data_IF_246876184132
#
_entry.id   IF_246876184132
#
_cell.length_a   1.000
_cell.length_b   1.000
_cell.length_c   1.000
_cell.angle_alpha   90.00
_cell.angle_beta   90.00
_cell.angle_gamma   90.00
#
_symmetry.space_group_name_H-M   'P 1'
#
loop_
_entity.id
_entity.type
_entity.pdbx_description
1 polymer ?
#
# COMPACT_ATOMS: atom_id res chain seq x y z
N UNK A 1 24.10 -5.74 0.99
CA UNK A 1 22.15 -5.15 0.30
C UNK A 1 21.33 -5.64 1.69
N UNK A 2 20.86 -4.58 2.22
CA UNK A 2 20.58 -5.22 3.46
C UNK A 2 19.14 -5.54 3.11
N UNK A 3 18.72 -6.94 3.43
CA UNK A 3 17.37 -7.89 3.23
C UNK A 3 16.51 -6.89 3.82
N UNK A 4 15.27 -6.72 3.56
CA UNK A 4 13.86 -5.95 4.45
C UNK A 4 12.95 -7.53 4.56
N UNK A 5 12.18 -7.60 5.48
CA UNK A 5 11.46 -8.32 5.79
C UNK A 5 9.94 -7.53 5.97
N UNK A 6 8.58 -7.87 5.21
CA UNK A 6 7.90 -6.93 5.38
C UNK A 6 7.19 -8.67 6.01
N UNK A 7 6.15 -8.36 6.78
CA UNK A 7 5.29 -9.13 7.48
C UNK A 7 3.72 -9.32 7.07
N UNK A 8 3.17 -10.15 6.64
CA UNK A 8 1.88 -9.84 7.07
C UNK A 8 0.81 -10.71 7.68
N UNK A 9 0.28 -10.01 8.71
CA UNK A 9 -0.33 -11.04 9.47
C UNK A 9 -1.71 -10.83 8.81
N UNK A 10 -2.51 -12.60 7.93
CA UNK A 10 -3.17 -12.25 7.63
C UNK A 10 -4.35 -12.90 7.90
N UNK A 11 -5.23 -11.79 8.52
CA UNK A 11 -6.35 -12.36 9.00
C UNK A 11 -7.56 -12.84 7.59
N UNK A 12 -7.31 -14.11 7.19
CA UNK A 12 -8.27 -15.34 6.66
C UNK A 12 -8.11 -14.94 4.83
N UNK A 13 -7.62 -15.72 4.56
CA UNK A 13 -7.67 -16.51 2.99
C UNK A 13 -8.27 -17.93 3.29
N UNK A 14 -9.82 -18.16 3.17
CA UNK A 14 -10.16 -19.63 3.12
C UNK A 14 -9.29 -20.12 1.42
N UNK A 15 -9.09 -21.55 1.74
CA UNK A 15 -8.52 -22.18 0.33
C UNK A 15 -8.61 -23.52 0.64
N UNK A 16 -9.43 -24.15 0.07
CA UNK A 16 -9.75 -25.42 0.37
C UNK A 16 -8.78 -26.39 0.41
N UNK A 17 -8.63 -27.57 1.29
CA UNK A 17 -7.61 -28.30 1.26
C UNK A 17 -8.36 -29.27 0.77
N UNK A 18 -7.50 -31.05 0.13
CA UNK A 18 -8.55 -32.08 -0.53
C UNK A 18 -8.31 -33.22 0.97
N UNK A 19 -9.85 -33.44 1.09
CA UNK A 19 -10.23 -34.58 2.06
C UNK A 19 -9.40 -35.48 2.15
N UNK A 20 -8.28 -35.61 3.16
CA UNK A 20 -7.54 -37.08 2.84
C UNK A 20 -8.19 -37.46 4.29
N UNK A 21 -8.76 -38.53 4.14
CA UNK A 21 -9.77 -39.72 4.80
C UNK A 21 -8.35 -40.83 5.93
N UNK A 22 -8.50 -41.05 7.43
CA UNK A 22 -7.63 -41.60 7.71
C UNK A 22 -7.69 -41.82 9.11
N UNK A 23 -8.04 -42.60 9.66
CA UNK A 23 -8.69 -42.91 11.65
C UNK A 23 -7.18 -43.45 12.38
N UNK A 24 -7.32 -42.43 13.34
CA UNK A 24 -7.41 -43.66 14.41
C UNK A 24 -7.19 -42.75 15.80
N UNK A 25 -7.52 -43.74 17.17
CA UNK A 25 -7.49 -43.21 17.88
C UNK A 25 -6.52 -42.58 19.17
N UNK A 26 -7.22 -41.95 20.43
CA UNK A 26 -5.97 -42.32 21.54
C UNK A 26 -6.15 -40.79 22.44
N UNK A 27 -7.44 -41.60 23.63
CA UNK A 27 -7.85 -40.69 25.10
C UNK A 27 -7.18 -39.74 25.18
N UNK A 28 -8.00 -39.07 26.22
CA UNK A 28 -7.38 -37.49 27.08
C UNK A 28 -6.40 -37.20 28.02
N UNK A 29 -6.47 -35.78 27.71
CA UNK A 29 -5.89 -35.19 29.11
C UNK A 29 -6.64 -33.85 28.60
N UNK A 30 -7.15 -33.51 30.07
CA UNK A 30 -7.75 -32.31 30.09
C UNK A 30 -6.92 -30.99 30.00
N UNK A 31 -5.98 -30.64 29.09
CA UNK A 31 -5.05 -29.41 28.88
C UNK A 31 -6.10 -28.21 28.87
N UNK A 32 -5.64 -27.46 30.33
CA UNK A 32 -6.15 -25.77 30.01
C UNK A 32 -5.87 -25.30 28.76
N UNK A 33 -6.39 -24.49 27.68
CA UNK A 33 -6.00 -23.97 27.00
C UNK A 33 -5.47 -22.98 27.10
N UNK A 34 -4.49 -22.73 27.34
CA UNK A 34 -3.37 -21.37 27.75
C UNK A 34 -3.50 -20.78 26.68
N UNK A 35 -3.97 -19.73 26.04
CA UNK A 35 -4.12 -18.71 25.20
C UNK A 35 -3.21 -17.92 24.52
N UNK A 36 -2.31 -18.93 23.95
CA UNK A 36 -0.74 -18.20 23.68
C UNK A 36 -1.44 -18.34 22.21
N UNK A 37 -2.23 -17.63 21.71
CA UNK A 37 -2.13 -17.60 20.27
C UNK A 37 -1.11 -17.51 19.44
N UNK A 38 -0.36 -18.65 18.67
CA UNK A 38 0.72 -19.49 18.05
C UNK A 38 0.88 -18.59 16.90
N UNK A 39 1.92 -17.72 16.53
CA UNK A 39 2.86 -17.08 15.55
C UNK A 39 2.62 -17.31 14.08
N UNK A 40 1.55 -18.52 13.70
CA UNK A 40 1.56 -19.27 12.59
C UNK A 40 0.82 -18.48 11.79
N UNK A 41 1.65 -17.83 10.78
CA UNK A 41 0.79 -17.62 9.29
C UNK A 41 1.43 -16.06 8.81
N UNK A 42 2.97 -16.19 8.62
CA UNK A 42 3.70 -14.77 8.74
C UNK A 42 3.80 -15.08 7.51
N UNK A 43 3.36 -14.17 6.28
CA UNK A 43 4.15 -14.14 4.90
C UNK A 43 4.58 -13.47 4.92
N UNK A 44 6.10 -13.80 4.73
CA UNK A 44 7.82 -13.11 4.46
C UNK A 44 7.69 -12.31 2.92
N UNK A 45 7.30 -11.38 2.56
CA UNK A 45 7.42 -10.49 1.51
C UNK A 45 8.92 -9.65 1.30
N UNK A 46 9.70 -10.23 0.55
CA UNK A 46 11.15 -9.89 0.53
C UNK A 46 11.17 -8.56 -0.59
N UNK A 47 10.70 -8.55 -1.57
CA UNK A 47 10.40 -7.57 -2.30
C UNK A 47 8.72 -7.15 -2.78
N UNK A 48 9.29 -5.91 -2.46
CA UNK A 48 7.59 -4.98 -2.73
C UNK A 48 7.31 -5.24 -4.35
N UNK A 49 8.27 -5.62 -5.45
CA UNK A 49 7.79 -5.52 -6.46
C UNK A 49 6.73 -7.29 -6.90
N UNK A 50 6.87 -8.29 -6.12
CA UNK A 50 6.06 -9.35 -6.19
C UNK A 50 4.36 -9.13 -5.62
N UNK A 51 4.39 -7.86 -4.99
CA UNK A 51 2.97 -7.57 -4.34
C UNK A 51 1.90 -7.24 -5.24
N UNK A 52 0.71 -8.36 -5.44
CA UNK A 52 -0.65 -7.52 -6.14
C UNK A 52 -1.06 -6.13 -5.92
N UNK A 53 -1.38 -5.67 -6.94
CA UNK A 53 -2.38 -3.74 -6.50
C UNK A 53 -3.22 -4.37 -6.27
N UNK A 54 -3.47 -4.12 -4.27
CA UNK A 54 -4.99 -4.37 -3.95
C UNK A 54 -4.89 -3.40 -3.09
N UNK A 55 -6.10 -3.03 -2.49
CA UNK A 55 -6.81 -1.48 -1.56
C UNK A 55 -5.99 -1.79 0.13
N UNK A 56 -5.79 -3.02 0.08
CA UNK A 56 -5.10 -3.57 1.62
C UNK A 56 -3.60 -2.82 1.20
N UNK A 57 -2.93 -3.99 0.25
CA UNK A 57 -1.36 -3.56 -0.27
C UNK A 57 -1.07 -2.08 -0.28
N UNK A 58 -2.16 -1.48 -1.30
CA UNK A 58 -1.62 -0.07 -1.66
C UNK A 58 -1.53 0.58 -0.13
N UNK A 59 -2.27 0.51 0.94
CA UNK A 59 -2.63 1.28 2.05
C UNK A 59 -1.61 0.88 2.93
N UNK A 60 -0.62 -0.82 2.68
CA UNK A 60 0.64 -1.44 3.42
C UNK A 60 1.70 -0.23 2.88
N UNK A 61 1.88 -0.50 1.81
CA UNK A 61 3.03 0.51 1.18
C UNK A 61 2.85 1.74 1.45
N UNK A 62 1.97 2.63 1.17
CA UNK A 62 2.06 3.87 1.68
C UNK A 62 2.51 4.21 2.82
N UNK A 63 1.84 3.42 3.89
CA UNK A 63 2.69 3.56 5.41
C UNK A 63 4.40 2.57 5.64
N UNK A 64 4.46 1.73 5.11
CA UNK A 64 5.74 1.50 4.75
C UNK A 64 6.86 2.25 4.17
N UNK A 65 6.49 3.20 3.12
CA UNK A 65 7.16 4.43 2.96
C UNK A 65 7.06 5.55 3.40
N UNK A 66 6.54 5.40 5.07
CA UNK A 66 6.02 6.47 6.02
C UNK A 66 5.71 7.89 5.09
N UNK A 67 4.85 8.02 4.24
CA UNK A 67 4.07 8.98 3.85
C UNK A 67 3.35 9.66 5.01
N UNK A 68 3.80 10.93 4.95
CA UNK A 68 2.70 11.67 5.50
C UNK A 68 1.21 11.48 5.70
N UNK A 69 0.35 11.70 5.78
CA UNK A 69 -0.80 11.70 6.00
C UNK A 69 -1.39 10.33 5.42
N UNK A 70 -0.96 8.86 5.36
CA UNK A 70 -1.13 7.71 4.55
C UNK A 70 -2.71 7.49 4.05
N UNK A 71 -3.90 7.61 5.13
CA UNK A 71 -5.16 7.85 4.53
C UNK A 71 -5.93 8.59 4.13
N UNK A 72 -5.00 9.83 3.59
CA UNK A 72 -5.04 11.21 2.90
C UNK A 72 -4.75 10.51 1.62
N UNK A 73 -3.60 10.02 1.57
CA UNK A 73 -2.75 9.83 -0.13
C UNK A 73 -3.48 8.63 -0.41
N UNK A 74 -3.89 7.28 0.12
CA UNK A 74 -4.33 6.50 -0.11
C UNK A 74 -5.52 6.75 -0.80
N UNK A 75 -6.93 7.75 0.09
CA UNK A 75 -7.84 8.49 -0.89
C UNK A 75 -7.41 8.66 -2.13
N UNK A 76 -6.64 9.66 -2.16
CA UNK A 76 -5.78 10.31 -3.59
C UNK A 76 -5.71 9.39 -4.76
N UNK A 77 -4.98 8.28 -4.09
CA UNK A 77 -4.61 6.94 -5.23
C UNK A 77 -6.08 6.58 -5.70
N UNK A 78 -6.88 6.52 -4.95
CA UNK A 78 -7.78 5.79 -5.39
C UNK A 78 -9.26 6.65 -6.06
N UNK A 79 -8.58 8.06 -6.28
CA UNK A 79 -9.58 9.16 -6.57
C UNK A 79 -9.02 8.88 -8.04
N UNK A 80 -7.70 9.52 -8.29
CA UNK A 80 -6.85 9.91 -9.00
C UNK A 80 -6.64 8.47 -10.36
N UNK A 81 -6.56 7.41 -9.16
CA UNK A 81 -6.15 5.86 -10.19
C UNK A 81 -7.89 4.95 -10.69
N UNK A 82 -9.22 5.92 -10.67
CA UNK A 82 -10.48 5.72 -10.82
C UNK A 82 -10.65 4.27 -10.08
N UNK A 83 -10.24 4.26 -8.79
CA UNK A 83 -10.65 2.92 -8.10
C UNK A 83 -9.73 1.91 -8.24
N UNK A 84 -8.27 1.77 -8.56
CA UNK A 84 -7.50 1.17 -9.31
C UNK A 84 -7.56 0.70 -10.89
N UNK A 85 -8.67 1.60 -11.34
CA UNK A 85 -9.12 0.74 -12.84
C UNK A 85 -8.57 1.49 -14.10
N UNK A 86 -7.98 3.11 -14.12
CA UNK A 86 -7.32 3.65 -15.15
C UNK A 86 -6.58 3.05 -15.54
N UNK A 87 -6.59 3.60 -17.11
CA UNK A 87 -5.44 2.92 -18.01
C UNK A 87 -3.97 3.70 -17.55
N UNK A 88 -4.05 4.26 -17.16
CA UNK A 88 -2.51 5.09 -16.75
C UNK A 88 -2.17 4.16 -15.29
N UNK A 89 -3.00 3.96 -14.51
CA UNK A 89 -2.86 2.68 -13.19
C UNK A 89 -2.54 1.50 -13.94
N UNK A 90 -3.20 1.01 -14.84
CA UNK A 90 -2.77 -0.24 -15.29
C UNK A 90 -1.53 -0.77 -16.01
N UNK A 91 -2.06 0.53 -17.32
CA UNK A 91 -0.67 0.15 -18.31
C UNK A 91 0.60 0.61 -17.46
N UNK A 92 0.88 1.76 -17.16
CA UNK A 92 1.52 2.56 -16.51
C UNK A 92 2.32 2.69 -15.15
N UNK A 93 1.40 1.37 -14.45
CA UNK A 93 1.54 1.07 -12.97
C UNK A 93 1.78 2.83 -12.01
N UNK A 94 0.92 3.73 -12.34
CA UNK A 94 0.79 5.37 -12.17
C UNK A 94 -0.53 5.86 -11.80
N UNK A 95 -0.15 5.32 -9.91
CA UNK A 95 -1.41 5.65 -8.86
C UNK A 95 -2.27 6.97 -9.25
N UNK A 96 -1.40 7.93 -9.23
CA UNK A 96 -1.25 9.52 -8.55
C UNK A 96 -1.42 10.40 -9.54
N UNK A 97 -1.41 9.81 -10.88
CA UNK A 97 -1.42 10.34 -12.21
C UNK A 97 -0.06 11.45 -12.62
N UNK A 98 1.26 10.70 -12.17
CA UNK A 98 2.27 11.65 -12.10
C UNK A 98 3.48 12.01 -13.02
N UNK A 99 3.37 12.90 -13.55
CA UNK A 99 3.71 13.57 -14.67
C UNK A 99 5.45 12.87 -14.28
N UNK A 100 6.08 12.76 -15.33
CA UNK A 100 7.66 12.47 -15.18
C UNK A 100 8.22 13.67 -15.32
N UNK A 101 9.29 13.96 -13.62
CA UNK A 101 9.83 14.42 -13.59
C UNK A 101 11.16 15.09 -14.42
N UNK A 102 11.47 16.58 -14.47
CA UNK A 102 12.42 16.58 -15.31
C UNK A 102 13.41 17.33 -14.08
N UNK A 103 13.54 17.64 -12.90
CA UNK A 103 14.59 18.23 -12.40
C UNK A 103 14.68 17.31 -10.75
N UNK A 104 13.61 16.24 -10.40
CA UNK A 104 14.04 15.90 -9.14
C UNK A 104 14.34 14.21 -9.11
N UNK A 105 14.37 13.65 -8.13
CA UNK A 105 15.15 12.66 -7.71
C UNK A 105 13.32 11.58 -8.28
N UNK A 106 13.70 10.26 -9.02
CA UNK A 106 12.33 9.69 -9.22
C UNK A 106 12.88 7.91 -9.46
N UNK A 107 11.76 7.77 -8.97
CA UNK A 107 11.50 6.12 -9.65
C UNK A 107 10.72 5.70 -10.59
N UNK A 108 10.58 6.89 -11.50
CA UNK A 108 9.69 6.83 -13.04
C UNK A 108 11.16 5.71 -13.75
N UNK A 109 10.36 5.03 -14.46
CA UNK A 109 11.45 3.73 -15.29
C UNK A 109 10.59 5.03 -16.64
N UNK A 110 10.40 5.52 -17.02
CA UNK A 110 10.41 6.49 -18.24
C UNK A 110 8.96 7.56 -18.01
N UNK A 111 8.96 7.64 -19.40
CA UNK A 111 7.92 9.00 -19.86
C UNK A 111 7.35 8.45 -20.96
N UNK A 112 5.76 8.30 -21.08
CA UNK A 112 4.78 8.26 -21.82
C UNK A 112 4.52 9.11 -23.00
N UNK A 113 3.99 8.94 -24.37
CA UNK A 113 3.87 10.19 -25.13
C UNK A 113 2.99 11.38 -24.78
N UNK A 114 2.10 11.50 -23.85
CA UNK A 114 1.78 12.68 -22.90
C UNK A 114 2.50 13.22 -21.52
N UNK A 115 3.62 12.56 -21.52
CA UNK A 115 4.17 13.80 -20.44
C UNK A 115 3.92 12.75 -19.43
N UNK A 116 3.12 11.84 -18.67
CA UNK A 116 2.92 11.35 -17.52
C UNK A 116 4.31 9.89 -17.22
N UNK A 117 4.47 10.14 -16.18
CA UNK A 117 5.69 8.67 -15.98
C UNK A 117 5.14 7.60 -16.28
N UNK A 118 6.17 6.60 -16.09
CA UNK A 118 5.69 5.01 -16.21
C UNK A 118 6.46 4.41 -15.20
N UNK A 119 6.22 3.35 -14.62
CA UNK A 119 6.92 2.62 -13.69
C UNK A 119 6.81 1.17 -13.87
N UNK A 120 8.22 0.54 -13.17
CA UNK A 120 7.66 -0.81 -13.34
C UNK A 120 7.23 -1.66 -12.61
N UNK A 121 6.84 -0.87 -11.52
CA UNK A 121 5.41 -1.70 -10.40
C UNK A 121 4.91 -0.70 -9.96
N UNK A 122 3.62 -1.09 -9.67
CA UNK A 122 2.98 0.01 -8.71
C UNK A 122 3.19 0.47 -7.43
N UNK A 123 4.52 -0.31 -6.81
CA UNK A 123 4.60 0.09 -5.91
C UNK A 123 6.14 1.53 -6.20
N UNK A 124 6.44 1.21 -7.26
CA UNK A 124 7.33 2.43 -7.49
C UNK A 124 6.51 3.61 -7.56
N UNK A 125 5.41 3.65 -7.84
CA UNK A 125 4.58 5.25 -8.24
C UNK A 125 4.31 5.70 -6.74
N UNK A 126 4.44 4.69 -5.75
CA UNK A 126 4.36 5.23 -4.39
C UNK A 126 5.33 5.69 -4.04
N UNK A 127 6.60 4.96 -4.25
CA UNK A 127 7.85 5.44 -3.70
C UNK A 127 8.15 6.76 -4.91
N UNK A 128 7.71 7.35 -5.97
CA UNK A 128 7.74 8.35 -6.36
C UNK A 128 6.92 9.53 -5.94
N UNK A 129 5.98 8.98 -4.95
CA UNK A 129 5.29 9.82 -4.48
C UNK A 129 6.04 10.39 -3.18
N UNK A 130 6.21 9.67 -2.26
CA UNK A 130 7.20 9.92 -1.40
C UNK A 130 8.21 10.96 -1.94
N UNK A 131 9.03 11.23 -2.39
CA UNK A 131 10.39 11.62 -2.98
C UNK A 131 9.79 12.69 -3.36
N UNK A 132 8.56 12.90 -4.00
CA UNK A 132 8.04 14.20 -4.41
C UNK A 132 7.46 14.93 -2.89
N UNK A 133 6.60 14.22 -2.63
CA UNK A 133 6.20 14.54 -1.55
C UNK A 133 7.41 15.26 -0.38
N UNK A 134 8.12 14.55 0.16
CA UNK A 134 9.63 14.62 0.83
C UNK A 134 9.84 16.36 0.40
N UNK A 135 10.24 16.32 -1.20
CA UNK A 135 10.75 17.79 -1.33
C UNK A 135 9.44 19.00 -1.14
N UNK A 136 8.41 18.67 -1.59
CA UNK A 136 6.97 19.92 -1.50
C UNK A 136 6.80 20.17 0.41
N UNK A 137 7.74 19.03 1.43
CA UNK A 137 7.67 19.30 2.44
C UNK A 137 9.12 20.71 2.88
N UNK A 138 9.91 20.07 2.03
CA UNK A 138 11.15 20.94 2.60
C UNK A 138 11.14 22.63 2.00
N UNK A 139 10.08 22.89 0.76
CA UNK A 139 9.81 23.71 -0.08
C UNK A 139 8.72 24.63 0.65
N UNK A 140 8.08 23.96 1.51
CA UNK A 140 6.44 24.57 2.03
C UNK A 140 5.94 23.88 2.74
N UNK A 141 5.14 23.99 4.05
CA UNK A 141 4.30 23.29 4.98
C UNK A 141 3.80 22.47 4.19
N UNK A 142 3.24 21.29 3.93
CA UNK A 142 2.46 20.28 2.85
C UNK A 142 1.21 20.53 3.38
N UNK A 143 0.64 20.65 4.63
CA UNK A 143 -0.63 20.81 4.91
C UNK A 143 -0.76 22.39 4.20
N UNK A 144 -0.06 23.06 3.93
CA UNK A 144 -0.22 24.62 3.23
C UNK A 144 -0.36 24.04 1.60
N UNK A 145 0.17 23.19 1.19
CA UNK A 145 0.15 22.76 -0.51
C UNK A 145 -1.07 21.89 -0.63
N UNK A 146 -1.50 20.82 0.26
CA UNK A 146 -2.65 20.29 0.26
C UNK A 146 -3.83 21.23 0.28
N UNK A 147 -4.00 22.29 0.96
CA UNK A 147 -4.84 22.77 1.28
C UNK A 147 -5.31 24.02 -0.18
N UNK A 148 -4.15 24.37 -0.57
CA UNK A 148 -4.02 25.24 -2.19
C UNK A 148 -4.57 24.20 -3.39
N UNK A 149 -4.44 23.17 -2.90
CA UNK A 149 -4.70 22.07 -4.05
C UNK A 149 -6.26 21.97 -3.94
N UNK A 150 -6.76 22.13 -3.42
CA UNK A 150 -8.41 21.60 -2.93
C UNK A 150 -8.54 21.14 -1.55
N UNK A 151 -8.03 21.02 -0.48
CA UNK A 151 -8.10 20.20 0.57
C UNK A 151 -8.86 21.09 1.55
N UNK A 152 -8.56 22.62 2.04
CA UNK A 152 -9.05 23.27 2.38
C UNK A 152 -10.28 23.88 2.03
N UNK A 153 -10.28 24.25 0.88
CA UNK A 153 -11.61 25.47 0.26
C UNK A 153 -12.08 25.01 -0.51
N UNK A 154 -12.33 23.72 -1.46
CA UNK A 154 -12.91 23.27 -2.14
C UNK A 154 -13.71 21.93 -1.27
N UNK A 155 -15.23 22.61 -0.94
CA UNK A 155 -15.93 21.86 -0.49
C UNK A 155 -16.04 20.18 -0.87
N UNK A 156 -16.26 20.76 -2.21
CA UNK A 156 -16.27 19.02 -3.11
C UNK A 156 -15.32 18.74 -3.17
N UNK A 157 -13.86 18.68 -3.03
CA UNK A 157 -12.66 17.87 -2.93
C UNK A 157 -12.76 16.71 -1.65
N UNK A 158 -12.99 17.39 -0.93
CA UNK A 158 -13.18 17.08 0.62
C UNK A 158 -14.38 16.07 0.89
N UNK A 159 -15.63 16.65 -0.11
CA UNK A 159 -16.67 15.54 0.33
C UNK A 159 -16.36 14.29 -0.98
N UNK A 160 -15.45 14.23 -1.81
CA UNK A 160 -15.20 13.16 -2.70
C UNK A 160 -14.35 12.57 -1.89
N UNK A 161 -13.46 12.23 -1.18
CA UNK A 161 -12.37 12.20 -0.44
C UNK A 161 -13.23 11.30 0.73
N UNK A 162 -14.37 11.70 1.20
CA UNK A 162 -14.97 11.56 2.24
C UNK A 162 -15.83 10.60 2.11
N UNK A 163 -16.20 10.15 0.74
CA UNK A 163 -16.77 8.89 0.24
C UNK A 163 -16.07 7.99 0.41
N UNK A 164 -14.56 7.73 0.50
CA UNK A 164 -13.40 6.77 -0.17
C UNK A 164 -13.60 5.69 0.97
N UNK A 165 -13.67 4.95 1.14
CA UNK A 165 -13.51 4.53 2.31
C UNK A 165 -11.95 3.51 2.35
N UNK A 166 -11.30 3.78 3.49
CA UNK A 166 -10.45 2.46 3.54
C UNK A 166 -10.59 1.22 3.65
N UNK A 167 -9.62 0.02 3.50
CA UNK A 167 -9.79 -0.94 3.36
C UNK A 167 -9.64 -1.34 4.93
N UNK A 168 -10.37 -2.80 5.54
CA UNK A 168 -9.98 -3.29 6.66
C UNK A 168 -8.61 -3.79 6.85
N UNK A 169 -8.37 -2.46 7.77
CA UNK A 169 -6.74 -2.92 8.28
C UNK A 169 -6.12 -4.51 8.41
N UNK A 170 -5.51 -5.03 7.53
CA UNK A 170 -4.21 -5.94 7.70
C UNK A 170 -3.57 -5.22 8.54
N UNK A 171 -3.28 -5.17 9.85
CA UNK A 171 -1.67 -5.20 10.55
C UNK A 171 -0.62 -5.53 10.16
N UNK A 172 0.20 -5.15 8.83
CA UNK A 172 1.71 -5.58 8.68
C UNK A 172 2.67 -4.72 9.83
N UNK A 173 3.10 -5.69 10.51
CA UNK A 173 3.78 -5.74 11.65
C UNK A 173 5.15 -6.09 11.31
N UNK A 174 5.89 -5.04 10.10
CA UNK A 174 7.46 -4.60 9.89
C UNK A 174 7.71 -5.02 11.00
N UNK A 175 8.80 -6.56 10.99
CA UNK A 175 9.77 -6.35 11.82
C UNK A 175 11.39 -6.21 11.28
N UNK A 176 12.01 -4.50 11.65
CA UNK A 176 13.63 -4.59 11.58
C UNK A 176 14.59 -5.25 11.60
N UNK A 177 15.14 -6.36 10.98
CA UNK A 177 16.35 -7.32 11.05
C UNK A 177 17.61 -5.79 11.71
N UNK A 178 17.71 -6.45 12.81
CA UNK A 178 19.17 -5.47 13.41
C UNK A 178 20.64 -6.19 12.86
#
# INVERSE_FOLDING_TARGET
MKKLVIVIACGIIAAALPKNTGASAGTGEDKAIDLTIGAENLLEITDLTELELTKENLLAVIKYFKIAHPEIVYKQAMLESGNLNSWLCRQHNNLFGMYQPSWRETASSGRQKHGYASFSHWTKSVEDYKLWQNLKQSETNYMNYLEKRGYSENEKYSKILSKIKLPATVDFRIKKQH
#
